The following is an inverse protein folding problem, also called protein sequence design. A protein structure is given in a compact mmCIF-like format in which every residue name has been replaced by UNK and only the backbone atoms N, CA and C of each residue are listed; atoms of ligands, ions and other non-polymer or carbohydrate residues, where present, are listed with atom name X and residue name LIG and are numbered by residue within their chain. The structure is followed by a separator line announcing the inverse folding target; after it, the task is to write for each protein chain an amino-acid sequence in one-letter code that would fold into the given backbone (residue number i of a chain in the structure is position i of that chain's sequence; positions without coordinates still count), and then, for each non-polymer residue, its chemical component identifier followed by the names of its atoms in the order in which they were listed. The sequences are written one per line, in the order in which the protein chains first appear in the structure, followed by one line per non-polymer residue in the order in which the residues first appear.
data_IF_745796504639
#
_entry.id   IF_745796504639
#
_cell.length_a   1.000
_cell.length_b   1.000
_cell.length_c   1.000
_cell.angle_alpha   90.00
_cell.angle_beta   90.00
_cell.angle_gamma   90.00
#
_symmetry.space_group_name_H-M   'P 1'
#
loop_
_entity.id
_entity.type
_entity.pdbx_description
1 polymer ?
#
# COMPACT_ATOMS: atom_id res chain seq x y z
N UNK A 1 -17.77 0.24 -2.33
CA UNK A 1 -18.69 1.57 -1.72
C UNK A 1 -18.18 3.17 -1.82
N UNK A 2 -18.69 4.18 -2.63
CA UNK A 2 -17.42 4.77 -3.12
C UNK A 2 -17.07 5.75 -1.80
N UNK A 3 -15.65 6.45 -1.75
CA UNK A 3 -15.16 7.10 -0.89
C UNK A 3 -15.36 8.49 -1.79
N UNK A 4 -15.63 9.70 -0.31
CA UNK A 4 -15.60 11.02 -1.01
C UNK A 4 -13.75 11.59 -0.39
N UNK A 5 -13.27 11.72 -1.51
CA UNK A 5 -11.92 12.49 -0.88
C UNK A 5 -11.77 14.61 -1.44
N UNK A 6 -10.93 14.74 -0.65
CA UNK A 6 -10.95 16.64 -0.86
C UNK A 6 -9.61 16.80 -0.41
N UNK A 7 -9.24 17.57 -1.63
CA UNK A 7 -7.74 17.67 -1.67
C UNK A 7 -7.26 18.66 -1.35
N UNK A 8 -6.67 19.03 -0.97
CA UNK A 8 -5.50 20.40 -0.37
C UNK A 8 -6.02 21.74 -1.79
N UNK A 9 -6.47 21.74 -2.59
CA UNK A 9 -6.76 21.91 -3.80
C UNK A 9 -8.51 22.61 -3.43
N UNK A 10 -9.13 21.80 -2.58
CA UNK A 10 -10.32 21.52 -1.73
C UNK A 10 -11.03 21.55 -3.51
N UNK A 11 -10.52 20.48 -4.53
CA UNK A 11 -11.58 19.34 -5.09
C UNK A 11 -12.10 18.33 -4.55
N UNK A 12 -13.35 18.14 -4.87
CA UNK A 12 -13.65 16.75 -4.68
C UNK A 12 -13.96 15.73 -5.84
N UNK A 13 -13.77 14.49 -4.54
CA UNK A 13 -13.34 13.10 -5.54
C UNK A 13 -14.50 12.44 -5.17
N UNK A 14 -15.32 11.65 -6.26
CA UNK A 14 -16.00 10.66 -5.26
C UNK A 14 -15.80 9.28 -6.39
N UNK A 15 -15.27 8.50 -5.47
CA UNK A 15 -14.62 7.42 -6.48
C UNK A 15 -14.34 6.09 -5.39
N UNK A 16 -14.13 4.87 -5.85
CA UNK A 16 -14.16 3.50 -5.19
C UNK A 16 -12.85 2.96 -5.90
N UNK A 17 -12.20 3.91 -7.06
CA UNK A 17 -11.18 3.24 -7.46
C UNK A 17 -9.77 3.85 -6.35
N UNK A 18 -9.01 2.57 -6.04
CA UNK A 18 -7.46 2.85 -4.51
C UNK A 18 -7.02 3.63 -5.45
N UNK A 19 -6.30 3.79 -6.52
CA UNK A 19 -5.20 4.62 -7.32
C UNK A 19 -5.71 5.85 -6.86
N UNK A 20 -7.36 6.35 -7.66
CA UNK A 20 -7.44 7.44 -7.42
C UNK A 20 -7.23 8.09 -6.20
N UNK A 21 -7.90 7.33 -5.06
CA UNK A 21 -8.08 7.58 -3.32
C UNK A 21 -6.94 8.01 -3.06
N UNK A 22 -6.02 6.84 -3.46
CA UNK A 22 -4.64 7.41 -2.88
C UNK A 22 -3.50 8.50 -3.55
N UNK A 23 -3.52 8.65 -4.99
CA UNK A 23 -3.24 10.12 -5.37
C UNK A 23 -3.84 11.30 -5.27
N UNK A 24 -4.87 11.61 -4.87
CA UNK A 24 -5.76 12.79 -4.51
C UNK A 24 -5.40 12.81 -2.83
N UNK A 25 -4.72 11.76 -2.08
CA UNK A 25 -4.60 11.85 -0.57
C UNK A 25 -3.29 12.41 -0.28
N UNK A 26 -2.85 13.08 0.53
CA UNK A 26 -2.27 14.40 1.17
C UNK A 26 -1.14 12.95 2.01
N UNK A 27 -0.60 12.27 1.61
CA UNK A 27 0.03 11.23 2.51
C UNK A 27 1.51 11.72 2.69
N UNK A 28 1.35 11.86 4.56
CA UNK A 28 2.56 12.70 5.15
C UNK A 28 3.71 11.70 5.54
N UNK A 29 3.38 10.63 5.70
CA UNK A 29 3.96 9.71 6.42
C UNK A 29 5.42 9.10 4.78
N UNK A 30 6.70 8.88 5.09
CA UNK A 30 7.41 8.42 4.25
C UNK A 30 6.86 7.03 3.92
N UNK A 31 7.08 5.95 4.85
CA UNK A 31 6.45 4.60 4.77
C UNK A 31 5.90 4.84 4.21
N UNK A 32 4.50 5.21 4.59
CA UNK A 32 2.85 5.37 3.55
C UNK A 32 2.88 5.90 1.74
N UNK A 33 4.10 6.65 1.99
CA UNK A 33 4.79 7.63 0.25
C UNK A 33 4.88 6.16 -0.21
N UNK A 34 6.01 5.30 0.39
CA UNK A 34 6.24 4.11 -0.38
C UNK A 34 5.03 3.24 -1.24
N UNK A 35 3.99 2.95 -0.40
CA UNK A 35 3.12 2.10 -1.12
C UNK A 35 2.06 2.50 -1.88
N UNK A 36 2.06 3.86 -1.79
CA UNK A 36 1.04 5.28 -2.57
C UNK A 36 1.80 4.68 -4.27
N UNK A 37 3.22 5.21 -4.15
CA UNK A 37 3.99 5.29 -4.89
C UNK A 37 4.20 3.09 -5.89
N UNK A 38 3.99 2.46 -4.54
CA UNK A 38 3.73 1.29 -5.16
C UNK A 38 2.50 0.77 -6.46
N UNK A 39 1.29 1.29 -5.53
CA UNK A 39 0.38 1.27 -6.27
C UNK A 39 -0.42 1.88 -7.31
N UNK A 40 0.65 3.20 -7.33
CA UNK A 40 0.22 3.81 -8.54
C UNK A 40 1.22 3.26 -9.80
N UNK A 41 2.31 2.91 -9.67
CA UNK A 41 2.89 2.14 -10.08
C UNK A 41 2.15 0.79 -10.95
N UNK A 42 1.61 0.26 -9.78
CA UNK A 42 0.68 -0.86 -10.46
C UNK A 42 -0.31 -0.60 -11.46
N UNK A 43 -0.99 0.65 -11.30
CA UNK A 43 -1.87 1.30 -11.79
C UNK A 43 -1.38 2.03 -13.44
N UNK A 44 -0.09 2.33 -13.41
CA UNK A 44 0.64 3.05 -14.58
C UNK A 44 0.88 1.93 -15.23
N UNK A 45 1.66 0.53 -15.20
CA UNK A 45 1.80 -0.44 -15.97
C UNK A 45 1.04 -1.65 -16.32
N UNK A 46 -0.03 -1.83 -15.33
CA UNK A 46 -0.92 -2.81 -15.59
C UNK A 46 -2.37 -2.55 -16.12
N UNK A 47 -2.14 -1.24 -14.91
CA UNK A 47 -4.05 -0.76 -15.33
C UNK A 47 -5.05 -0.98 -14.46
N UNK A 48 -4.61 -2.34 -13.34
CA UNK A 48 -5.30 -2.62 -12.23
C UNK A 48 -4.97 -2.97 -11.29
N UNK A 49 -5.41 -3.31 -10.53
CA UNK A 49 -4.32 -4.02 -9.19
C UNK A 49 -3.98 -3.14 -8.22
N UNK A 50 -3.91 -1.86 -8.26
CA UNK A 50 -4.14 -0.88 -7.11
C UNK A 50 -4.08 -0.90 -5.73
N UNK A 51 -5.40 -1.72 -6.01
CA UNK A 51 -5.91 -1.82 -4.57
C UNK A 51 -5.63 -3.07 -3.67
N UNK A 52 -5.33 -3.92 -4.71
CA UNK A 52 -4.95 -5.50 -4.20
C UNK A 52 -3.33 -5.32 -3.34
N UNK A 53 -2.41 -4.63 -4.51
CA UNK A 53 -1.36 -4.20 -4.15
C UNK A 53 -0.56 -2.97 -2.70
N UNK A 54 -1.97 -2.82 -2.57
CA UNK A 54 -2.02 -1.43 -1.39
C UNK A 54 -2.16 -2.44 -0.17
N UNK A 55 -3.06 -3.03 -0.24
CA UNK A 55 -3.96 -3.83 0.84
C UNK A 55 -3.06 -5.13 1.51
N UNK A 56 -2.59 -5.84 0.01
CA UNK A 56 -1.44 -6.88 0.60
C UNK A 56 -0.56 -6.52 0.92
N UNK A 57 0.50 -5.31 0.38
CA UNK A 57 1.31 -4.97 1.50
C UNK A 57 1.00 -4.57 3.10
N UNK A 58 -0.14 -3.52 3.40
CA UNK A 58 -0.44 -3.26 4.91
C UNK A 58 -0.48 -4.78 5.21
N UNK A 59 -1.37 -5.81 5.10
CA UNK A 59 -1.28 -6.85 5.40
C UNK A 59 0.57 -7.55 5.83
N UNK A 60 1.20 -7.86 4.98
CA UNK A 60 2.12 -8.28 4.96
C UNK A 60 3.24 -7.10 6.24
N UNK A 61 2.98 -6.16 6.05
CA UNK A 61 3.15 -4.88 7.32
C UNK A 61 2.69 -5.57 8.59
N UNK A 62 1.38 -6.02 8.60
CA UNK A 62 0.63 -6.58 9.77
C UNK A 62 1.08 -7.67 10.24
N UNK A 63 1.69 -8.65 9.51
CA UNK A 63 2.28 -9.77 9.65
C UNK A 63 3.24 -9.69 10.23
N UNK A 64 4.25 -8.80 9.77
CA UNK A 64 5.33 -8.62 10.01
C UNK A 64 5.74 -7.85 11.42
N UNK A 65 4.95 -6.71 11.90
CA UNK A 65 4.84 -6.07 13.45
C UNK A 65 4.99 -7.74 14.54
N UNK A 66 3.60 -8.61 14.14
CA UNK A 66 3.73 -9.85 14.89
C UNK A 66 4.65 -10.57 15.19
N UNK A 67 5.58 -11.21 13.78
CA UNK A 67 6.61 -11.31 14.13
C UNK A 67 8.02 -10.81 14.82
N UNK A 68 7.67 -9.38 14.32
CA UNK A 68 8.87 -8.71 15.24
C UNK A 68 8.74 -8.70 16.72
N UNK A 69 7.77 -8.59 17.27
CA UNK A 69 6.69 -8.16 18.89
C UNK A 69 6.81 -10.01 18.99
N UNK A 70 7.41 -11.69 18.91
CA UNK A 70 7.39 -12.62 19.14
C UNK A 70 9.19 -12.74 19.19
N UNK A 71 9.76 -12.01 18.57
CA UNK A 71 11.90 -11.36 18.66
C UNK A 71 12.32 -11.73 17.46
N UNK A 72 11.47 -12.00 16.29
CA UNK A 72 12.70 -12.13 15.37
C UNK A 72 13.13 -10.94 14.31
N UNK A 73 14.27 -11.00 13.83
CA UNK A 73 14.66 -10.03 13.56
C UNK A 73 14.17 -9.51 11.94
N UNK A 74 14.09 -8.17 12.00
CA UNK A 74 13.60 -7.83 10.36
C UNK A 74 14.04 -8.81 8.98
N UNK A 75 15.27 -8.91 9.49
CA UNK A 75 16.02 -9.61 7.57
C UNK A 75 15.96 -10.86 7.76
N UNK A 76 15.30 -11.33 8.66
CA UNK A 76 14.83 -12.49 8.48
C UNK A 76 13.17 -12.45 8.27
N UNK A 77 12.29 -12.03 8.78
CA UNK A 77 11.08 -11.90 7.88
C UNK A 77 11.24 -11.26 6.16
N UNK A 78 12.39 -10.42 6.13
CA UNK A 78 12.63 -10.24 4.43
C UNK A 78 12.84 -10.95 3.93
N UNK A 79 13.91 -11.98 4.59
CA UNK A 79 14.15 -13.35 3.82
C UNK A 79 13.02 -14.57 3.79
N UNK A 80 12.42 -14.25 4.51
CA UNK A 80 11.36 -15.48 4.27
C UNK A 80 9.79 -15.01 3.30
N UNK A 81 9.72 -13.45 3.46
CA UNK A 81 8.85 -13.33 2.07
C UNK A 81 9.57 -13.41 0.74
N UNK A 82 10.78 -13.29 0.73
CA UNK A 82 11.55 -12.98 -0.28
C UNK A 82 11.32 -14.60 -1.11
N UNK A 83 11.87 -16.00 -0.31
CA UNK A 83 11.80 -17.03 -0.09
C UNK A 83 10.02 -17.39 -0.33
N UNK A 84 8.94 -16.86 -0.42
CA UNK A 84 7.96 -17.63 -0.35
C UNK A 84 7.52 -16.69 -1.89
N UNK A 85 8.26 -15.68 -2.76
CA UNK A 85 8.02 -15.45 -3.34
C UNK A 85 8.46 -16.11 -4.94
N UNK A 86 9.37 -16.73 -4.93
CA UNK A 86 10.32 -18.10 -5.40
C UNK A 86 9.26 -19.29 -5.61
N UNK A 87 8.25 -19.71 -4.32
CA UNK A 87 7.27 -20.66 -4.58
C UNK A 87 6.19 -20.87 -4.86
#
# INVERSE_FOLDING_TARGET
MNKMVINHLDKLFITNDAATIVNELEVQHPAAKILVLAGKAQQEEIGDGANLTISFAGELLQNAEELIRTGLHPSEIISGYTKAIDK
#
